data_IF_932646153723
#
_entry.id   IF_932646153723
#
_cell.length_a   1.000
_cell.length_b   1.000
_cell.length_c   1.000
_cell.angle_alpha   90.00
_cell.angle_beta   90.00
_cell.angle_gamma   90.00
#
_symmetry.space_group_name_H-M   'P 1'
#
loop_
_entity.id
_entity.type
_entity.pdbx_description
1 polymer ?
#
# COMPACT_ATOMS: atom_id res chain seq x y z
N UNK A 1 32.20 -39.61 -41.41
CA UNK A 1 32.90 -38.50 -40.74
C UNK A 1 31.51 -37.33 -41.08
N UNK A 2 30.91 -37.43 -42.49
CA UNK A 2 29.94 -36.64 -42.12
C UNK A 2 28.32 -36.00 -41.15
N UNK A 3 28.03 -37.69 -40.65
CA UNK A 3 26.88 -37.37 -39.86
C UNK A 3 27.00 -37.13 -37.92
N UNK A 4 28.89 -37.19 -37.54
CA UNK A 4 29.10 -36.37 -36.37
C UNK A 4 29.32 -34.96 -36.51
N UNK A 5 29.91 -34.71 -37.59
CA UNK A 5 30.26 -33.28 -37.63
C UNK A 5 28.62 -32.47 -37.53
N UNK A 6 27.59 -33.21 -38.51
CA UNK A 6 26.38 -32.58 -38.23
C UNK A 6 25.83 -32.61 -37.10
N UNK A 7 25.57 -33.53 -36.17
CA UNK A 7 25.18 -33.71 -34.36
C UNK A 7 26.07 -32.65 -33.88
N UNK A 8 27.30 -32.32 -34.21
CA UNK A 8 27.96 -31.29 -33.11
C UNK A 8 27.81 -30.04 -33.54
N UNK A 9 27.14 -29.70 -34.79
CA UNK A 9 26.78 -28.74 -35.18
C UNK A 9 25.50 -28.20 -34.39
N UNK A 10 24.22 -29.50 -34.33
CA UNK A 10 23.47 -29.21 -33.72
C UNK A 10 23.62 -28.57 -31.88
N UNK A 11 24.39 -29.13 -31.90
CA UNK A 11 24.12 -29.52 -30.08
C UNK A 11 24.86 -28.08 -30.11
N UNK A 12 26.11 -27.81 -30.47
CA UNK A 12 26.25 -25.90 -30.69
C UNK A 12 25.14 -24.92 -31.01
N UNK A 13 24.39 -24.83 -32.05
CA UNK A 13 23.10 -24.69 -31.70
C UNK A 13 22.31 -24.42 -30.56
N UNK A 14 22.35 -25.27 -29.81
CA UNK A 14 21.20 -25.55 -29.21
C UNK A 14 21.68 -25.19 -27.84
N UNK A 15 23.15 -25.12 -27.60
CA UNK A 15 23.66 -24.61 -26.65
C UNK A 15 23.80 -22.87 -26.48
N UNK A 16 23.78 -22.60 -28.31
CA UNK A 16 23.38 -20.86 -28.09
C UNK A 16 22.23 -20.52 -27.89
N UNK A 17 21.20 -21.03 -27.92
CA UNK A 17 20.13 -20.55 -27.29
C UNK A 17 19.88 -20.72 -25.77
N UNK A 18 20.45 -21.34 -25.21
CA UNK A 18 20.25 -22.05 -24.13
C UNK A 18 21.10 -19.97 -22.94
N UNK A 19 21.82 -19.92 -23.98
CA UNK A 19 22.85 -18.65 -23.25
C UNK A 19 22.23 -17.30 -23.82
N UNK A 20 21.09 -17.03 -24.10
CA UNK A 20 19.89 -15.64 -24.21
C UNK A 20 19.10 -15.87 -23.38
N UNK A 21 19.61 -16.12 -21.83
CA UNK A 21 18.76 -15.62 -20.99
C UNK A 21 19.06 -14.12 -20.66
N UNK A 22 18.21 -13.12 -21.69
CA UNK A 22 17.96 -12.31 -21.02
C UNK A 22 18.56 -11.78 -19.57
N UNK A 23 19.69 -11.24 -19.51
CA UNK A 23 19.73 -10.03 -18.10
C UNK A 23 18.43 -9.51 -17.93
N UNK A 24 17.56 -9.93 -16.84
CA UNK A 24 16.50 -8.56 -16.75
C UNK A 24 17.44 -7.25 -16.42
N UNK A 25 17.65 -6.92 -16.69
CA UNK A 25 18.09 -5.32 -16.86
C UNK A 25 17.16 -5.13 -15.81
N UNK A 26 17.89 -5.17 -14.65
CA UNK A 26 17.02 -4.11 -13.15
C UNK A 26 16.63 -3.09 -13.71
N UNK A 27 15.64 -2.65 -13.49
CA UNK A 27 14.97 -0.76 -14.00
C UNK A 27 15.39 -0.48 -12.27
N UNK A 28 16.68 0.22 -12.36
CA UNK A 28 17.07 1.62 -12.30
C UNK A 28 16.97 1.79 -10.78
N UNK A 29 17.67 1.81 -10.52
CA UNK A 29 17.92 3.38 -9.58
C UNK A 29 17.00 4.20 -9.59
N UNK A 30 16.05 4.44 -8.55
CA UNK A 30 15.07 4.97 -8.46
C UNK A 30 15.88 6.24 -7.71
N UNK A 31 15.54 7.34 -8.19
CA UNK A 31 16.38 8.67 -7.88
C UNK A 31 16.23 8.58 -6.16
N UNK A 32 16.76 9.11 -5.55
CA UNK A 32 17.21 8.95 -3.96
C UNK A 32 15.59 9.85 -3.16
N UNK A 33 15.62 10.65 -3.85
CA UNK A 33 14.50 10.72 -3.02
C UNK A 33 13.05 9.82 -2.89
N UNK A 34 13.12 8.93 -3.91
CA UNK A 34 12.37 7.96 -3.87
C UNK A 34 12.58 6.89 -2.99
N UNK A 35 11.49 6.80 -2.08
CA UNK A 35 11.11 5.40 -1.08
C UNK A 35 11.09 4.31 -2.10
N UNK A 36 11.30 3.20 -1.49
CA UNK A 36 11.69 1.95 -2.30
C UNK A 36 11.29 1.21 -1.39
N UNK A 37 10.84 -0.28 -1.81
CA UNK A 37 10.97 -1.58 -1.22
C UNK A 37 9.94 -1.53 0.11
N UNK A 38 8.62 -0.84 -0.44
CA UNK A 38 7.14 -0.88 0.65
C UNK A 38 7.00 -1.99 0.86
N UNK A 39 6.76 -2.43 2.10
CA UNK A 39 6.28 -3.72 2.61
C UNK A 39 4.94 -3.49 3.71
N UNK A 40 4.43 -4.70 3.32
CA UNK A 40 2.68 -4.64 4.82
C UNK A 40 3.31 -5.84 5.30
N UNK A 41 3.75 -5.06 6.78
CA UNK A 41 4.08 -6.08 8.09
C UNK A 41 2.84 -7.17 8.23
N UNK A 42 2.90 -7.94 8.52
CA UNK A 42 2.02 -9.34 9.01
C UNK A 42 1.33 -9.18 10.28
N UNK A 43 0.52 -8.91 10.25
CA UNK A 43 -0.47 -8.63 11.68
C UNK A 43 -0.92 -7.54 12.03
N UNK A 44 -0.15 -6.06 11.26
CA UNK A 44 -0.73 -5.30 11.65
C UNK A 44 -1.37 -3.93 10.61
N UNK A 45 -1.96 -4.74 9.96
CA UNK A 45 -2.43 -3.99 8.75
C UNK A 45 -3.97 -4.42 8.22
N UNK A 46 -4.88 -3.41 8.59
CA UNK A 46 -4.61 -1.88 8.50
C UNK A 46 -4.21 -1.78 9.96
N UNK A 47 -3.72 -0.77 10.05
CA UNK A 47 -2.70 -0.14 11.27
C UNK A 47 -4.27 1.10 12.20
N UNK A 48 -5.47 1.48 10.97
CA UNK A 48 -6.23 2.46 11.28
C UNK A 48 -7.56 1.43 11.16
N UNK A 49 -8.44 0.90 12.06
CA UNK A 49 -9.51 0.39 11.53
C UNK A 49 -10.69 1.65 11.75
N UNK A 50 -12.03 1.23 10.99
CA UNK A 50 -13.36 1.70 11.66
C UNK A 50 -13.73 1.26 13.05
N UNK A 51 -13.77 2.18 14.08
CA UNK A 51 -13.91 2.15 15.10
C UNK A 51 -15.62 2.69 15.94
N UNK A 52 -16.46 1.59 16.29
CA UNK A 52 -17.63 2.09 16.89
C UNK A 52 -17.79 2.56 18.16
N UNK A 53 -16.42 2.36 19.03
CA UNK A 53 -16.76 2.52 20.50
C UNK A 53 -15.82 4.18 20.55
N UNK A 54 -15.20 4.55 19.95
CA UNK A 54 -15.02 5.89 19.71
C UNK A 54 -15.65 7.11 19.75
N UNK A 55 -16.18 7.91 21.16
CA UNK A 55 -17.16 8.64 20.56
C UNK A 55 -16.41 10.11 21.04
N UNK A 56 -17.34 10.29 19.83
CA UNK A 56 -17.14 12.66 19.83
C UNK A 56 -18.89 13.28 19.87
N UNK A 57 -18.29 14.43 20.99
CA UNK A 57 -19.53 15.33 21.49
C UNK A 57 -19.81 15.77 20.13
N UNK A 58 -20.56 15.62 19.28
CA UNK A 58 -21.35 16.47 18.51
C UNK A 58 -21.86 17.90 19.21
N UNK A 59 -21.58 19.20 18.78
CA UNK A 59 -22.18 20.13 19.08
C UNK A 59 -23.21 20.57 18.28
N UNK A 60 -23.41 20.02 16.78
CA UNK A 60 -24.48 20.53 16.28
C UNK A 60 -25.52 19.83 16.39
N UNK A 61 -25.52 18.20 16.61
CA UNK A 61 -26.75 17.24 17.12
C UNK A 61 -26.51 16.93 18.54
N UNK A 62 -26.38 17.64 19.02
CA UNK A 62 -26.24 17.77 21.09
C UNK A 62 -26.26 16.56 20.97
N UNK A 63 -25.58 15.39 21.03
CA UNK A 63 -25.29 14.11 20.92
C UNK A 63 -23.88 13.60 20.60
N UNK A 64 -23.81 12.23 21.75
CA UNK A 64 -22.50 11.43 21.26
C UNK A 64 -22.65 10.99 20.29
N UNK A 65 -21.91 10.71 19.21
CA UNK A 65 -21.57 10.17 17.69
C UNK A 65 -19.84 9.20 18.06
N UNK A 66 -20.48 8.28 17.44
CA UNK A 66 -19.45 6.79 16.85
C UNK A 66 -19.00 7.63 15.82
N UNK A 67 -18.23 8.69 15.31
CA UNK A 67 -17.71 9.46 14.98
C UNK A 67 -16.70 8.77 13.84
N UNK A 68 -15.64 7.74 13.83
CA UNK A 68 -15.17 6.65 12.89
C UNK A 68 -15.96 5.41 12.36
N UNK A 69 -16.76 4.95 12.80
CA UNK A 69 -17.61 3.85 12.85
C UNK A 69 -18.00 3.33 11.63
N UNK A 70 -17.69 4.26 10.22
CA UNK A 70 -18.18 3.16 9.69
C UNK A 70 -17.13 3.46 8.48
N UNK A 71 -16.05 3.97 8.22
CA UNK A 71 -15.11 4.02 7.23
C UNK A 71 -13.85 5.29 7.59
N UNK A 72 -12.54 4.60 7.58
CA UNK A 72 -11.34 5.67 7.80
C UNK A 72 -10.17 5.20 6.70
N UNK A 73 -10.20 6.23 5.64
CA UNK A 73 -9.19 6.48 4.47
C UNK A 73 -8.44 8.06 4.29
N UNK A 74 -7.82 8.05 3.03
CA UNK A 74 -7.21 9.18 2.71
C UNK A 74 -6.48 9.46 4.25
N UNK A 75 -5.13 8.70 4.69
CA UNK A 75 -4.27 9.27 5.21
C UNK A 75 -3.07 10.35 4.70
N UNK A 76 -2.81 10.99 6.17
CA UNK A 76 -1.38 11.48 5.28
C UNK A 76 -0.40 11.42 6.38
N UNK A 77 0.44 10.92 6.74
CA UNK A 77 1.75 10.72 7.19
C UNK A 77 2.94 11.93 7.55
N UNK A 78 3.37 12.13 8.85
CA UNK A 78 4.54 12.91 8.81
C UNK A 78 5.28 12.40 9.99
N UNK A 79 6.23 13.17 10.00
CA UNK A 79 7.30 12.91 11.37
C UNK A 79 6.97 14.08 12.13
N UNK A 80 6.74 14.10 13.55
CA UNK A 80 6.25 14.82 14.11
C UNK A 80 6.85 15.00 15.69
N UNK A 81 7.60 15.97 16.27
CA UNK A 81 8.60 15.22 17.62
C UNK A 81 9.07 13.97 17.70
N UNK A 82 9.72 13.61 17.02
CA UNK A 82 9.99 12.26 16.91
C UNK A 82 9.67 11.08 16.66
N UNK A 83 7.82 11.44 16.42
CA UNK A 83 6.67 10.25 16.54
C UNK A 83 5.87 10.16 14.75
N UNK A 84 5.82 9.18 14.57
CA UNK A 84 4.86 9.20 13.17
C UNK A 84 3.61 10.11 13.68
N UNK A 85 3.01 10.38 12.88
CA UNK A 85 2.11 11.32 13.07
C UNK A 85 0.97 10.78 11.92
N UNK A 86 -0.12 10.64 11.96
CA UNK A 86 -1.19 10.54 10.69
C UNK A 86 -2.43 11.16 11.41
N UNK A 87 -2.64 11.73 10.25
CA UNK A 87 -4.01 12.51 10.13
C UNK A 87 -4.72 11.72 8.79
N UNK A 88 -6.11 11.44 9.32
CA UNK A 88 -6.89 10.34 8.47
C UNK A 88 -8.28 11.24 8.67
N UNK A 89 -9.14 10.95 7.32
CA UNK A 89 -10.44 11.13 7.31
C UNK A 89 -11.10 9.91 7.70
N UNK A 90 -12.21 9.86 8.54
CA UNK A 90 -13.10 8.85 9.20
C UNK A 90 -14.85 9.68 9.07
N UNK A 91 -15.62 8.57 8.87
CA UNK A 91 -17.07 8.62 8.58
C UNK A 91 -17.95 7.97 9.95
N UNK A 92 -18.78 8.81 10.26
CA UNK A 92 -19.74 8.09 10.71
C UNK A 92 -21.20 7.60 10.18
N UNK A 93 -21.97 6.48 10.75
CA UNK A 93 -23.15 6.04 10.42
C UNK A 93 -23.98 7.22 10.09
N UNK A 94 -24.29 8.52 9.89
CA UNK A 94 -25.25 9.27 9.72
C UNK A 94 -25.81 9.45 8.79
N UNK A 95 -25.40 8.59 7.44
CA UNK A 95 -25.99 8.43 6.62
C UNK A 95 -25.82 7.18 5.40
N UNK A 96 -26.15 6.44 4.76
CA UNK A 96 -25.67 5.03 3.92
C UNK A 96 -25.11 5.69 2.96
N UNK A 97 -25.02 6.54 2.06
CA UNK A 97 -24.37 6.82 0.81
C UNK A 97 -22.77 7.56 0.88
N UNK A 98 -22.25 6.91 0.50
CA UNK A 98 -20.62 7.24 0.33
C UNK A 98 -21.52 9.18 -0.18
N UNK A 99 -20.38 10.00 0.42
CA UNK A 99 -20.19 11.47 0.15
C UNK A 99 -21.73 12.23 0.97
N UNK A 100 -22.84 11.19 1.35
CA UNK A 100 -23.59 11.48 2.55
C UNK A 100 -23.44 11.54 3.79
N UNK A 101 -22.84 11.37 4.26
CA UNK A 101 -21.62 11.00 5.95
C UNK A 101 -21.30 11.71 6.33
N UNK A 102 -21.55 12.10 7.53
CA UNK A 102 -20.46 13.76 8.26
C UNK A 102 -19.04 12.93 8.38
N UNK A 103 -17.97 13.44 7.81
CA UNK A 103 -16.68 13.32 7.75
C UNK A 103 -15.78 14.63 8.38
N UNK A 104 -15.25 13.70 9.58
CA UNK A 104 -14.01 14.49 10.38
C UNK A 104 -12.56 13.76 9.95
N UNK A 105 -12.09 14.87 10.68
CA UNK A 105 -10.16 14.51 10.95
C UNK A 105 -10.25 13.66 12.29
N UNK A 106 -9.78 12.45 11.60
CA UNK A 106 -8.81 11.53 13.05
C UNK A 106 -7.37 12.00 13.33
N UNK A 107 -6.73 11.38 14.11
CA UNK A 107 -4.90 12.17 14.73
C UNK A 107 -5.14 10.98 15.51
N UNK A 108 -4.10 10.17 14.84
CA UNK A 108 -3.02 8.77 15.04
C UNK A 108 -1.67 9.61 15.79
N UNK A 109 -0.92 8.55 16.84
CA UNK A 109 0.82 8.60 16.47
C UNK A 109 0.92 7.28 17.67
#
# INVERSE_FOLDING_TARGET
>A
MKRKLQNIAYLLMAAAFVASCSEKKQISEFPDWAWTDFQRPEGVNPIISPDTTTLFYCPMRQDSIAWEASDTFNPAATIYDGKVVVLYRAEDNSATGIGTRTSRLGYAS
#
